data_IF_419337045500
#
_entry.id   IF_419337045500
#
_cell.length_a   1.000
_cell.length_b   1.000
_cell.length_c   1.000
_cell.angle_alpha   90.00
_cell.angle_beta   90.00
_cell.angle_gamma   90.00
#
_symmetry.space_group_name_H-M   'P 1'
#
loop_
_entity.id
_entity.type
_entity.pdbx_description
1 polymer ?
#
# COMPACT_ATOMS: atom_id res chain seq x y z
N UNK A 1 -20.66 -17.94 9.37
CA UNK A 1 -21.24 -17.34 7.96
C UNK A 1 -20.18 -16.91 7.16
N UNK A 2 -20.17 -18.08 6.17
CA UNK A 2 -18.66 -17.24 4.89
C UNK A 2 -19.02 -16.94 4.16
N UNK A 3 -18.13 -15.29 4.05
CA UNK A 3 -18.23 -14.20 3.07
C UNK A 3 -17.91 -15.08 1.90
N UNK A 4 -18.57 -14.98 0.28
CA UNK A 4 -17.79 -15.56 -1.04
C UNK A 4 -16.82 -14.70 -0.69
N UNK A 5 -15.90 -15.89 -1.05
CA UNK A 5 -14.26 -15.81 -1.82
C UNK A 5 -14.24 -14.15 -2.53
N UNK A 6 -13.29 -12.77 -2.33
CA UNK A 6 -13.50 -11.80 -3.17
C UNK A 6 -12.73 -12.39 -4.04
N UNK A 7 -12.36 -12.17 -5.26
CA UNK A 7 -11.30 -12.34 -6.16
C UNK A 7 -10.86 -11.35 -6.13
N UNK A 8 -9.20 -11.45 -6.36
CA UNK A 8 -8.38 -10.58 -6.09
C UNK A 8 -7.50 -10.23 -4.83
N UNK A 9 -8.30 -10.82 -4.00
CA UNK A 9 -7.97 -10.62 -2.43
C UNK A 9 -6.79 -11.40 -1.99
N UNK A 10 -6.80 -12.72 -2.44
CA UNK A 10 -5.48 -13.16 -2.75
C UNK A 10 -4.01 -12.99 -3.37
N UNK A 11 -3.87 -11.70 -4.41
CA UNK A 11 -3.38 -11.23 -4.48
C UNK A 11 -2.89 -9.92 -3.90
N UNK A 12 -3.68 -9.00 -3.47
CA UNK A 12 -3.74 -7.82 -2.73
C UNK A 12 -2.72 -8.58 -1.11
N UNK A 13 -3.10 -9.76 -0.22
CA UNK A 13 -2.49 -9.96 0.36
C UNK A 13 -1.07 -10.48 0.32
N UNK A 14 -1.09 -11.01 -0.85
CA UNK A 14 0.60 -11.41 -1.36
C UNK A 14 1.43 -9.87 -1.58
N UNK A 15 0.76 -9.16 -2.04
CA UNK A 15 1.24 -7.98 -2.67
C UNK A 15 1.75 -7.13 -1.51
N UNK A 16 0.82 -7.19 -0.40
CA UNK A 16 1.54 -6.21 0.78
C UNK A 16 2.08 -7.00 1.64
N UNK A 17 2.04 -8.37 1.83
CA UNK A 17 3.38 -8.99 1.95
C UNK A 17 4.59 -8.66 1.76
N UNK A 18 5.05 -9.05 0.74
CA UNK A 18 5.89 -8.89 -0.26
C UNK A 18 6.97 -7.32 -0.10
N UNK A 19 5.22 -6.39 -0.39
CA UNK A 19 6.16 -5.07 0.12
C UNK A 19 6.00 -4.37 1.32
N UNK A 20 5.62 -4.84 2.63
CA UNK A 20 5.78 -4.90 3.62
C UNK A 20 7.00 -6.00 4.60
N UNK A 21 7.54 -6.79 4.20
CA UNK A 21 8.86 -7.33 4.03
C UNK A 21 10.15 -6.44 3.63
N UNK A 22 9.97 -6.21 2.25
CA UNK A 22 10.96 -5.20 1.80
C UNK A 22 10.85 -3.79 2.14
N UNK A 23 9.82 -3.30 2.88
CA UNK A 23 9.60 -1.80 3.35
C UNK A 23 10.15 -2.18 5.29
N UNK A 24 10.10 -3.40 5.85
CA UNK A 24 10.85 -3.51 6.62
C UNK A 24 12.85 -3.27 6.40
N UNK A 25 12.89 -3.54 5.69
CA UNK A 25 14.23 -4.29 5.28
C UNK A 25 14.56 -2.39 4.87
N UNK A 26 13.89 -1.41 3.99
CA UNK A 26 14.09 -0.21 3.60
C UNK A 26 13.94 0.43 5.33
N UNK A 27 13.62 0.49 5.81
CA UNK A 27 13.43 1.29 7.15
C UNK A 27 14.54 1.34 7.91
N UNK A 28 14.93 -0.12 8.18
CA UNK A 28 16.06 -0.65 8.91
C UNK A 28 17.50 -0.29 8.00
N UNK A 29 17.42 -0.40 7.03
CA UNK A 29 18.84 0.85 6.23
C UNK A 29 18.58 2.17 5.82
N UNK A 30 17.79 2.77 6.32
CA UNK A 30 17.18 4.33 6.47
C UNK A 30 16.68 4.80 5.43
N UNK A 31 16.22 4.23 4.68
CA UNK A 31 15.16 4.22 3.28
C UNK A 31 14.24 4.83 3.27
N UNK A 32 13.22 4.85 2.63
CA UNK A 32 11.79 4.76 2.40
C UNK A 32 11.00 3.69 1.49
N UNK A 33 9.69 2.99 2.66
CA UNK A 33 9.58 1.87 1.48
C UNK A 33 8.70 2.26 0.27
N UNK A 34 8.90 1.04 -0.47
CA UNK A 34 7.80 1.15 -1.59
C UNK A 34 6.63 0.38 -1.76
N UNK A 35 5.92 1.48 -1.56
CA UNK A 35 4.36 0.64 -2.04
C UNK A 35 3.43 0.50 -3.20
N UNK A 36 4.72 0.84 -4.41
CA UNK A 36 3.77 0.95 -6.08
C UNK A 36 3.16 -0.58 -5.67
N UNK A 37 3.67 -1.83 -5.39
CA UNK A 37 3.12 -3.49 -5.94
C UNK A 37 1.90 -3.72 -5.27
N UNK A 38 1.63 -2.69 -3.98
CA UNK A 38 0.26 -2.68 -3.62
C UNK A 38 -0.59 -1.93 -4.04
N UNK A 39 -0.48 -0.29 -4.77
CA UNK A 39 -1.17 -0.12 -5.42
C UNK A 39 -1.49 -0.67 -6.59
N UNK A 40 -0.40 -0.90 -7.28
CA UNK A 40 -0.65 -1.88 -8.60
C UNK A 40 -1.82 -3.11 -8.46
N UNK A 41 -1.73 -3.63 -7.22
CA UNK A 41 -2.87 -4.81 -7.16
C UNK A 41 -4.38 -4.72 -6.13
N UNK A 42 -3.96 -3.26 -5.66
CA UNK A 42 -5.35 -2.67 -6.03
C UNK A 42 -5.92 -1.90 -6.95
N UNK A 43 -5.29 -1.19 -7.49
CA UNK A 43 -5.74 -1.24 -9.23
C UNK A 43 -6.19 -1.86 -10.23
N UNK A 44 -5.48 -3.01 -9.82
CA UNK A 44 -5.90 -4.52 -10.88
C UNK A 44 -6.86 -5.04 -10.55
N UNK A 45 -7.72 -5.00 -9.39
CA UNK A 45 -8.89 -5.39 -8.84
C UNK A 45 -9.94 -4.84 -8.72
N UNK A 46 -10.11 -2.71 -9.07
CA UNK A 46 -10.86 -2.40 -9.68
C UNK A 46 -11.33 -2.00 -10.93
N UNK A 47 -10.38 -3.07 -12.15
CA UNK A 47 -10.80 -3.30 -13.41
C UNK A 47 -11.56 -3.72 -13.70
N UNK A 48 -12.64 -3.76 -14.77
CA UNK A 48 -13.84 -5.00 -15.27
C UNK A 48 -13.50 -5.49 -15.62
N UNK A 49 -13.69 -6.78 -14.67
CA UNK A 49 -13.43 -8.15 -15.41
C UNK A 49 -14.39 -8.31 -16.32
N UNK A 50 -14.68 -8.54 -17.15
CA UNK A 50 -15.55 -9.02 -18.19
C UNK A 50 -16.68 -10.52 -17.35
N UNK A 51 -17.91 -10.55 -17.33
CA UNK A 51 -18.25 -11.84 -17.13
C UNK A 51 -18.51 -12.03 -18.43
N UNK A 52 -18.89 -13.72 -18.55
CA UNK A 52 -19.71 -14.23 -19.75
C UNK A 52 -20.63 -13.35 -20.31
N UNK A 53 -21.31 -12.79 -19.49
CA UNK A 53 -23.08 -12.47 -19.65
C UNK A 53 -23.09 -11.16 -19.81
N UNK A 54 -21.84 -10.36 -19.93
CA UNK A 54 -21.73 -9.07 -20.76
C UNK A 54 -22.08 -7.99 -19.71
N UNK A 55 -21.98 -8.41 -18.07
CA UNK A 55 -22.10 -7.18 -17.23
C UNK A 55 -20.87 -7.26 -16.53
N UNK A 56 -20.64 -6.00 -16.32
CA UNK A 56 -19.19 -5.34 -15.64
C UNK A 56 -19.60 -5.83 -13.97
N UNK A 57 -19.22 -6.16 -13.37
CA UNK A 57 -19.27 -6.30 -11.72
C UNK A 57 -18.41 -5.17 -11.14
N UNK A 58 -18.81 -4.04 -11.28
CA UNK A 58 -17.88 -3.15 -10.62
C UNK A 58 -17.41 -3.89 -8.78
N UNK A 59 -16.55 -4.00 -8.40
CA UNK A 59 -15.88 -4.33 -7.39
C UNK A 59 -16.52 -3.91 -5.60
N UNK A 60 -17.16 -4.62 -5.14
CA UNK A 60 -17.95 -4.19 -3.62
C UNK A 60 -16.77 -2.70 -2.38
N UNK A 61 -17.94 -2.00 -2.84
CA UNK A 61 -17.93 -0.75 -2.77
C UNK A 61 -16.97 -0.36 -1.35
N UNK A 62 -17.00 -1.37 -0.52
CA UNK A 62 -16.78 -1.57 1.41
C UNK A 62 -15.34 -2.06 0.82
N UNK A 63 -14.73 -3.04 0.04
CA UNK A 63 -13.55 -3.26 -0.15
C UNK A 63 -13.46 -2.71 -0.65
N UNK A 64 -13.15 -1.36 -1.87
CA UNK A 64 -12.77 -0.53 -2.39
C UNK A 64 -12.36 0.41 -1.23
N UNK A 65 -13.36 0.52 -0.54
CA UNK A 65 -13.07 1.69 0.47
C UNK A 65 -11.91 1.61 1.26
N UNK A 66 -12.31 -0.37 2.02
CA UNK A 66 -10.94 -0.75 2.58
C UNK A 66 -9.28 -0.46 1.85
N UNK A 67 -10.02 -0.50 0.59
CA UNK A 67 -8.31 -0.67 -0.23
C UNK A 67 -7.46 0.62 0.36
N UNK A 68 -8.63 1.96 0.14
CA UNK A 68 -8.01 3.18 -0.22
C UNK A 68 -7.72 3.80 1.18
N UNK A 69 -8.43 3.12 2.10
CA UNK A 69 -7.43 3.78 4.06
C UNK A 69 -6.82 3.05 4.24
N UNK A 70 -6.11 1.50 3.59
CA UNK A 70 -5.02 0.92 3.58
C UNK A 70 -3.85 1.74 2.69
N UNK A 71 -3.92 2.40 1.85
CA UNK A 71 -3.14 2.58 1.00
C UNK A 71 -2.81 4.51 1.69
N UNK A 72 -3.66 5.31 1.98
CA UNK A 72 -3.88 6.08 2.65
C UNK A 72 -3.23 6.06 3.84
N UNK A 73 -3.23 4.97 4.79
CA UNK A 73 -2.21 4.91 5.79
C UNK A 73 -0.59 4.38 5.54
N UNK A 74 -0.59 3.63 4.45
CA UNK A 74 0.98 3.66 4.25
C UNK A 74 2.10 4.49 3.58
N UNK A 75 0.93 5.61 2.76
CA UNK A 75 1.31 6.81 2.35
C UNK A 75 1.83 7.74 3.40
N UNK A 76 0.97 7.87 4.79
CA UNK A 76 1.31 8.24 5.98
C UNK A 76 2.30 7.93 6.85
N UNK A 77 2.50 6.69 6.90
CA UNK A 77 3.77 5.94 7.06
C UNK A 77 5.13 6.51 6.59
N UNK A 78 4.94 6.21 5.81
CA UNK A 78 6.19 6.88 4.88
C UNK A 78 6.69 8.09 4.89
N UNK A 79 5.59 9.14 5.01
CA UNK A 79 5.70 10.33 5.43
C UNK A 79 6.27 10.86 6.85
N UNK A 80 6.25 9.74 7.79
CA UNK A 80 6.35 9.89 8.96
C UNK A 80 8.22 9.92 9.10
N UNK A 81 8.26 8.34 8.02
CA UNK A 81 9.79 8.42 8.18
C UNK A 81 10.29 9.37 7.51
N UNK A 82 10.10 10.41 6.77
CA UNK A 82 10.67 11.49 6.30
C UNK A 82 10.76 11.87 6.49
N UNK A 83 9.90 12.77 7.78
CA UNK A 83 9.64 13.90 8.14
C UNK A 83 10.90 13.51 9.87
N UNK A 84 11.32 12.03 10.34
CA UNK A 84 12.10 11.76 11.11
C UNK A 84 13.46 11.66 10.72
N UNK A 85 13.51 11.38 9.58
CA UNK A 85 14.74 11.54 8.35
C UNK A 85 15.10 13.07 8.02
N UNK A 86 14.16 13.98 7.79
CA UNK A 86 14.76 15.40 7.51
C UNK A 86 14.70 15.61 9.14
N UNK A 87 14.22 15.48 10.19
CA UNK A 87 14.78 16.72 10.96
C UNK A 87 15.86 15.82 11.93
N UNK A 88 16.60 14.75 11.73
CA UNK A 88 17.77 14.35 12.30
C UNK A 88 18.84 14.61 10.98
N UNK A 89 19.14 15.17 9.75
CA UNK A 89 19.47 15.97 8.92
C UNK A 89 19.63 17.15 9.46
N UNK A 90 18.48 18.25 9.33
CA UNK A 90 19.04 19.69 9.80
C UNK A 90 19.17 19.64 11.35
N UNK A 91 19.47 18.91 12.28
CA UNK A 91 20.30 18.89 13.16
C UNK A 91 21.65 18.73 13.17
N UNK A 92 22.39 18.34 12.29
CA UNK A 92 23.46 18.15 12.19
C UNK A 92 24.20 18.75 11.09
N UNK A 93 23.40 19.11 10.59
CA UNK A 93 24.11 20.98 9.81
C UNK A 93 24.34 22.02 10.67
N UNK A 94 23.63 22.27 11.74
CA UNK A 94 23.58 23.41 12.36
C UNK A 94 24.21 23.23 14.24
N UNK A 95 25.11 21.87 13.58
CA UNK A 95 26.28 21.70 14.72
C UNK A 95 28.07 22.00 14.60
N UNK A 96 28.16 22.47 13.13
CA UNK A 96 28.84 23.19 13.12
C UNK A 96 29.22 24.42 12.18
N UNK A 97 29.18 25.40 13.01
CA UNK A 97 29.19 26.95 13.10
C UNK A 97 29.62 26.83 14.29
#
# INVERSE_FOLDING_TARGET
>A
RSADPVPGAAQLAEALRGATEKGARAVRERRLPDWQPVVDAVAHWDMPTPTDDGTTPIGDPVVRRGAALLLDALEEFTRALDERGGSTRVSSTLAEG
#
